data_IF_248677324731
#
_entry.id   IF_248677324731
#
_cell.length_a   1.000
_cell.length_b   1.000
_cell.length_c   1.000
_cell.angle_alpha   90.00
_cell.angle_beta   90.00
_cell.angle_gamma   90.00
#
_symmetry.space_group_name_H-M   'P 1'
#
loop_
_entity.id
_entity.type
_entity.pdbx_description
1 polymer ?
#
# COMPACT_ATOMS: atom_id res chain seq x y z
N UNK A 1 25.60 2.69 -3.15
CA UNK A 1 25.29 2.37 -1.62
C UNK A 1 25.11 1.18 -1.48
N UNK A 2 25.05 0.33 -0.01
CA UNK A 2 24.12 -0.71 0.13
C UNK A 2 23.20 -0.63 0.48
N UNK A 3 22.20 -1.33 0.02
CA UNK A 3 20.60 -1.62 0.65
C UNK A 3 20.23 -1.44 2.31
N UNK A 4 21.33 -2.74 2.81
CA UNK A 4 20.54 -2.28 4.26
C UNK A 4 20.32 -1.20 5.28
N UNK A 5 20.87 -0.23 5.35
CA UNK A 5 20.59 1.19 5.90
C UNK A 5 18.95 1.74 5.73
N UNK A 6 18.97 1.84 4.16
CA UNK A 6 17.24 2.29 3.45
C UNK A 6 16.37 1.54 4.00
N UNK A 7 16.25 -0.13 4.09
CA UNK A 7 15.84 -1.10 4.34
C UNK A 7 15.71 -0.82 5.69
N UNK A 8 16.49 -0.61 6.66
CA UNK A 8 16.40 -0.76 8.06
C UNK A 8 15.21 0.30 8.48
N UNK A 9 15.64 1.46 7.76
CA UNK A 9 14.72 2.76 7.51
C UNK A 9 13.17 2.58 7.26
N UNK A 10 13.14 2.32 6.10
CA UNK A 10 11.78 2.07 5.66
C UNK A 10 11.10 1.13 6.51
N UNK A 11 11.48 -0.40 7.08
CA UNK A 11 10.93 -0.92 8.04
C UNK A 11 10.35 -0.36 9.28
N UNK A 12 11.67 0.75 9.80
CA UNK A 12 11.13 1.59 11.02
C UNK A 12 9.91 2.29 10.89
N UNK A 13 9.88 3.09 9.52
CA UNK A 13 8.94 3.97 9.45
C UNK A 13 7.57 3.15 9.08
N UNK A 14 6.82 2.20 8.39
CA UNK A 14 6.27 0.96 8.20
C UNK A 14 6.13 0.57 9.55
N UNK A 15 6.96 0.04 10.50
CA UNK A 15 5.98 -0.30 12.06
C UNK A 15 5.51 0.66 12.72
N UNK A 16 6.26 2.07 12.65
CA UNK A 16 5.95 3.27 12.89
C UNK A 16 4.07 3.36 12.80
N UNK A 17 3.92 3.57 10.83
CA UNK A 17 2.50 3.53 10.29
C UNK A 17 1.77 2.76 10.97
N UNK A 18 1.68 1.70 10.86
CA UNK A 18 0.97 0.40 11.38
C UNK A 18 0.45 0.44 13.02
N UNK A 19 1.60 0.88 13.71
CA UNK A 19 1.26 1.02 15.19
C UNK A 19 0.66 2.01 15.36
N UNK A 20 0.66 3.46 14.41
CA UNK A 20 -0.30 4.78 14.73
C UNK A 20 -1.86 4.46 14.09
N UNK A 21 -2.00 3.29 13.07
CA UNK A 21 -3.26 2.98 12.86
C UNK A 21 -4.05 2.72 13.99
N UNK A 22 -3.45 1.57 14.85
CA UNK A 22 -4.12 0.78 15.87
C UNK A 22 -4.28 1.34 17.06
N UNK A 23 -3.87 2.62 17.20
CA UNK A 23 -3.83 3.59 17.96
C UNK A 23 -5.34 4.62 17.91
N UNK A 24 -5.96 4.66 16.47
CA UNK A 24 -7.08 5.07 16.27
C UNK A 24 -8.52 4.60 16.75
N UNK A 25 -8.39 3.09 17.03
CA UNK A 25 -8.94 2.24 17.30
C UNK A 25 -9.40 2.29 19.05
N UNK A 26 -10.89 3.12 19.29
CA UNK A 26 -10.85 3.42 20.50
C UNK A 26 -11.60 2.59 21.37
N UNK A 27 -11.38 2.14 22.53
CA UNK A 27 -12.29 1.13 23.06
C UNK A 27 -13.41 1.82 23.18
N UNK A 28 -14.59 1.65 23.32
CA UNK A 28 -15.74 1.85 23.79
C UNK A 28 -15.84 1.81 25.13
N UNK A 29 -16.64 3.20 25.76
CA UNK A 29 -17.19 3.56 26.79
C UNK A 29 -17.93 2.49 27.63
N UNK A 30 -18.66 1.78 27.05
CA UNK A 30 -20.08 0.82 27.45
C UNK A 30 -18.84 -0.56 27.76
N UNK A 31 -19.38 -1.28 28.54
CA UNK A 31 -18.41 -2.74 29.06
C UNK A 31 -19.34 -4.28 28.01
N UNK A 32 -20.00 -3.59 27.46
CA UNK A 32 -20.97 -5.00 26.70
C UNK A 32 -20.18 -5.05 25.05
N UNK A 33 -20.67 -6.38 24.59
CA UNK A 33 -20.05 -6.53 23.06
C UNK A 33 -21.14 -5.99 22.28
N UNK A 34 -21.75 -5.69 22.36
CA UNK A 34 -22.60 -4.29 21.55
C UNK A 34 -22.62 -2.95 21.11
N UNK A 35 -21.16 -2.80 21.88
CA UNK A 35 -21.17 -1.20 21.90
C UNK A 35 -19.66 -1.18 21.16
N UNK A 36 -19.29 -2.51 20.38
CA UNK A 36 -18.17 -2.88 19.71
C UNK A 36 -18.80 -2.62 17.56
N UNK A 37 -20.23 -2.66 17.68
CA UNK A 37 -20.73 -3.02 16.30
C UNK A 37 -21.00 -1.65 16.09
N UNK A 38 -20.89 -0.42 16.73
CA UNK A 38 -20.91 0.82 15.91
C UNK A 38 -19.11 1.42 15.28
N UNK A 39 -18.53 0.81 15.86
CA UNK A 39 -17.02 0.55 15.62
C UNK A 39 -16.73 -0.26 14.48
N UNK A 40 -17.37 -1.22 13.97
CA UNK A 40 -16.67 -2.16 12.84
C UNK A 40 -17.08 -1.49 11.71
N UNK A 41 -17.28 -0.82 10.94
CA UNK A 41 -16.92 0.24 10.15
C UNK A 41 -15.02 0.84 9.80
N UNK A 42 -14.97 1.37 11.03
CA UNK A 42 -13.30 1.59 11.15
C UNK A 42 -12.29 0.70 11.68
N UNK A 43 -12.82 -0.60 12.47
CA UNK A 43 -11.90 -1.71 12.31
C UNK A 43 -12.08 -2.48 11.06
N UNK A 44 -12.68 -3.07 9.90
CA UNK A 44 -12.57 -3.03 8.93
C UNK A 44 -11.67 -2.11 8.17
N UNK A 45 -12.20 -0.37 8.06
CA UNK A 45 -11.01 0.41 7.47
C UNK A 45 -9.25 -0.08 7.99
N UNK A 46 -9.61 -0.09 9.32
CA UNK A 46 -8.40 -0.60 10.00
C UNK A 46 -7.51 -1.89 9.03
N UNK A 47 -8.49 -2.79 9.46
CA UNK A 47 -8.26 -4.10 8.81
C UNK A 47 -7.41 -4.36 7.31
N UNK A 48 -8.37 -3.31 6.26
CA UNK A 48 -7.70 -3.34 4.99
C UNK A 48 -6.47 -2.80 4.57
N UNK A 49 -6.42 -1.51 5.63
CA UNK A 49 -5.51 -0.43 5.46
C UNK A 49 -4.04 -1.17 5.90
N UNK A 50 -4.52 -1.90 7.09
CA UNK A 50 -3.12 -2.81 7.78
C UNK A 50 -2.08 -4.02 6.34
N UNK A 51 -3.73 -4.46 5.88
CA UNK A 51 -3.18 -5.32 4.68
C UNK A 51 -2.77 -4.72 3.54
N UNK A 52 -2.82 -3.82 3.37
CA UNK A 52 -2.39 -2.96 1.91
C UNK A 52 -0.82 -2.09 2.39
N UNK A 53 -0.87 -2.40 3.49
CA UNK A 53 0.52 -1.83 4.29
C UNK A 53 1.90 -2.82 4.50
N UNK A 54 1.13 -4.21 4.85
CA UNK A 54 1.61 -5.64 4.55
C UNK A 54 2.48 -5.95 3.40
N UNK A 55 0.98 -5.51 1.92
CA UNK A 55 1.32 -5.72 0.81
C UNK A 55 2.66 -5.05 0.46
N UNK A 56 2.45 -3.75 0.71
CA UNK A 56 3.73 -2.63 0.38
C UNK A 56 4.93 -3.12 1.23
N UNK A 57 5.04 -3.99 2.47
CA UNK A 57 6.24 -4.11 2.76
C UNK A 57 6.38 -5.44 2.45
N UNK A 58 5.73 -6.27 2.02
CA UNK A 58 6.59 -7.71 1.43
C UNK A 58 6.65 -6.88 0.40
N UNK A 59 6.44 -6.53 -0.85
CA UNK A 59 6.83 -6.17 -1.73
C UNK A 59 8.18 -5.22 -2.11
N UNK A 60 8.38 -4.37 -1.16
CA UNK A 60 9.26 -3.39 -0.53
C UNK A 60 10.51 -4.42 0.03
N UNK A 61 10.21 -5.23 0.68
CA UNK A 61 11.50 -6.36 1.03
C UNK A 61 11.59 -7.22 0.01
N UNK A 62 10.62 -8.04 -0.80
CA UNK A 62 11.09 -8.36 -1.82
C UNK A 62 12.36 -7.51 -2.84
N UNK A 63 11.73 -6.80 -3.37
CA UNK A 63 12.56 -5.58 -4.09
C UNK A 63 13.72 -5.15 -3.61
N UNK A 64 13.85 -5.03 -2.07
CA UNK A 64 15.33 -4.74 -2.32
C UNK A 64 16.43 -6.06 -1.87
N UNK A 65 15.64 -6.72 -1.53
CA UNK A 65 16.43 -7.80 -1.29
C UNK A 65 17.20 -8.33 -2.68
N UNK A 66 16.59 -8.36 -3.84
CA UNK A 66 17.33 -8.40 -5.16
C UNK A 66 17.83 -7.42 -5.78
N UNK A 67 18.08 -6.17 -5.15
CA UNK A 67 18.51 -4.31 -5.09
C UNK A 67 20.14 -5.02 -4.75
N UNK A 68 21.08 -4.85 -5.68
CA UNK A 68 22.25 -4.81 -5.68
C UNK A 68 22.77 -3.54 -5.47
N UNK A 69 22.60 -2.37 -5.48
CA UNK A 69 22.93 -0.90 -5.80
C UNK A 69 22.17 0.03 -5.69
N UNK A 70 22.22 0.94 -4.72
CA UNK A 70 21.51 2.28 -4.68
C UNK A 70 22.19 3.49 -5.08
N UNK A 71 21.40 4.30 -5.31
CA UNK A 71 21.77 5.86 -5.76
C UNK A 71 21.05 6.65 -4.90
N UNK A 72 21.66 8.43 -5.22
CA UNK A 72 20.62 9.27 -4.75
C UNK A 72 19.16 9.28 -5.40
N UNK A 73 18.91 8.58 -6.40
CA UNK A 73 17.85 9.21 -7.02
C UNK A 73 16.23 8.15 -6.12
N UNK A 74 17.06 6.70 -6.08
CA UNK A 74 16.48 5.80 -5.22
C UNK A 74 16.17 6.15 -4.14
N UNK A 75 16.96 6.82 -3.62
CA UNK A 75 16.44 6.92 -2.24
C UNK A 75 15.61 8.26 -1.64
N UNK A 76 15.40 8.68 -3.10
CA UNK A 76 14.27 10.29 -3.69
C UNK A 76 13.25 9.65 -3.28
N UNK A 77 13.04 8.29 -3.87
CA UNK A 77 11.71 7.75 -5.31
C UNK A 77 11.47 6.61 -3.70
N UNK A 78 12.02 6.59 -2.91
CA UNK A 78 11.65 5.46 -1.60
C UNK A 78 11.52 6.29 -0.68
N UNK A 79 11.86 7.52 -0.51
CA UNK A 79 10.67 8.55 0.39
C UNK A 79 9.84 8.95 0.29
N UNK A 80 9.94 9.42 -1.35
CA UNK A 80 7.94 9.60 -1.43
C UNK A 80 7.46 8.50 -1.49
N UNK A 81 7.69 7.31 -1.35
CA UNK A 81 7.00 5.99 -1.55
C UNK A 81 6.40 5.79 0.32
N UNK A 82 7.58 6.23 1.31
CA UNK A 82 6.75 5.99 2.74
C UNK A 82 6.06 7.46 2.59
N UNK A 83 6.61 8.51 2.01
CA UNK A 83 5.44 9.50 2.84
C UNK A 83 3.91 9.83 1.95
N UNK A 84 3.58 8.66 1.22
CA UNK A 84 2.35 8.42 0.55
C UNK A 84 1.52 7.16 1.52
N UNK A 85 2.40 6.14 1.94
CA UNK A 85 2.37 5.39 2.98
C UNK A 85 2.33 5.71 4.54
N UNK A 86 2.77 7.03 4.83
CA UNK A 86 2.77 7.48 6.06
C UNK A 86 1.55 8.57 6.16
N UNK A 87 0.72 8.52 5.20
CA UNK A 87 -1.20 9.24 5.14
C UNK A 87 -2.35 8.08 5.05
N UNK A 88 -1.71 6.95 4.92
CA UNK A 88 -2.68 6.06 5.45
C UNK A 88 -3.57 5.73 6.57
N UNK A 89 -2.60 6.18 7.85
CA UNK A 89 -3.57 6.48 8.81
C UNK A 89 -4.51 7.22 8.95
N UNK A 90 -4.35 8.51 8.77
CA UNK A 90 -5.07 9.48 8.57
C UNK A 90 -6.93 9.14 7.82
N UNK A 91 -5.97 8.59 6.48
CA UNK A 91 -7.19 8.32 5.48
C UNK A 91 -7.75 7.44 5.56
N UNK A 92 -7.15 5.91 6.40
CA UNK A 92 -8.11 4.75 7.19
C UNK A 92 -8.99 5.26 8.61
N UNK A 93 -8.59 6.36 8.99
CA UNK A 93 -9.75 6.76 10.31
C UNK A 93 -10.56 7.89 9.87
N UNK A 94 -10.41 8.97 8.64
CA UNK A 94 -11.36 9.29 8.67
C UNK A 94 -12.39 8.67 7.31
N UNK A 95 -12.26 7.59 6.65
CA UNK A 95 -12.76 6.88 5.76
C UNK A 95 -13.59 6.15 6.79
N UNK A 96 -13.12 5.47 7.88
CA UNK A 96 -13.71 4.23 8.67
C UNK A 96 -14.76 4.93 9.21
N UNK A 97 -14.83 6.65 9.48
CA UNK A 97 -15.93 7.33 10.53
C UNK A 97 -17.00 7.37 9.21
N UNK A 98 -16.30 8.22 7.90
CA UNK A 98 -17.61 8.46 7.16
C UNK A 98 -17.46 7.90 6.08
N UNK A 99 -17.34 6.67 5.93
CA UNK A 99 -17.44 5.52 4.72
C UNK A 99 -19.07 6.12 3.81
N UNK A 100 -20.02 6.86 3.79
CA UNK A 100 -20.92 7.09 3.40
C UNK A 100 -20.71 8.46 2.33
N UNK A 101 -19.99 9.22 2.99
CA UNK A 101 -19.34 10.38 2.22
C UNK A 101 -18.14 10.54 1.16
N UNK A 102 -18.43 10.92 -0.14
CA UNK A 102 -17.53 11.19 -0.90
C UNK A 102 -16.09 11.50 -0.56
N UNK A 103 -15.84 12.75 -0.22
CA UNK A 103 -14.82 12.99 0.07
C UNK A 103 -13.76 12.34 0.74
N UNK A 104 -14.13 11.52 1.54
CA UNK A 104 -13.02 10.35 2.69
C UNK A 104 -13.08 9.17 1.62
N UNK A 105 -13.73 8.89 0.97
CA UNK A 105 -13.74 7.71 0.06
C UNK A 105 -12.67 7.72 -0.97
N UNK A 106 -12.75 9.03 -1.87
CA UNK A 106 -11.90 9.31 -2.71
C UNK A 106 -10.64 9.85 -2.33
N UNK A 107 -10.60 10.59 -0.72
CA UNK A 107 -9.13 10.52 -0.58
C UNK A 107 -8.11 9.33 -0.43
N UNK A 108 -9.10 8.28 0.46
CA UNK A 108 -8.09 7.38 0.59
C UNK A 108 -7.72 6.54 -0.49
N UNK A 109 -8.55 6.51 -1.56
CA UNK A 109 -8.62 5.74 -2.94
C UNK A 109 -7.19 6.61 -3.31
N UNK A 110 -6.82 7.86 -3.43
CA UNK A 110 -6.02 8.80 -4.06
C UNK A 110 -4.95 8.30 -3.19
N UNK A 111 -4.41 8.30 -2.19
CA UNK A 111 -3.42 7.82 -1.28
C UNK A 111 -2.72 6.78 -1.94
N UNK A 112 -3.87 5.89 -1.95
CA UNK A 112 -4.07 4.09 -2.97
C UNK A 112 -3.43 4.65 -3.66
N UNK A 113 -3.91 5.36 -4.86
CA UNK A 113 -3.32 5.28 -5.26
C UNK A 113 -2.02 6.18 -6.36
N UNK A 114 -1.43 6.91 -5.36
CA UNK A 114 -0.30 7.90 -5.26
C UNK A 114 0.86 6.72 -4.60
N UNK A 115 0.56 5.82 -3.13
CA UNK A 115 1.30 5.05 -3.11
C UNK A 115 1.75 4.02 -3.87
N UNK A 116 1.04 3.48 -4.70
CA UNK A 116 1.29 2.83 -6.39
C UNK A 116 2.03 3.08 -7.26
N UNK A 117 1.50 4.67 -7.18
CA UNK A 117 2.41 5.60 -8.55
C UNK A 117 3.99 5.34 -7.67
N UNK A 118 4.02 6.12 -6.81
CA UNK A 118 5.34 6.04 -5.81
C UNK A 118 6.05 4.56 -5.92
N UNK A 119 5.23 3.19 -5.88
CA UNK A 119 6.30 2.49 -5.83
C UNK A 119 6.97 1.82 -7.27
N UNK A 120 5.78 2.26 -8.53
CA UNK A 120 6.48 2.77 -9.68
C UNK A 120 7.88 3.27 -10.09
N UNK A 121 7.72 4.28 -9.62
CA UNK A 121 8.71 5.29 -9.90
C UNK A 121 9.68 4.59 -9.20
N UNK A 122 9.77 4.30 -7.61
CA UNK A 122 10.72 3.65 -7.16
C UNK A 122 11.18 2.37 -8.30
N UNK A 123 10.24 1.56 -7.96
CA UNK A 123 11.01 0.31 -9.09
C UNK A 123 11.49 0.36 -10.55
N UNK A 124 10.92 1.59 -10.56
CA UNK A 124 11.37 2.32 -12.35
C UNK A 124 12.81 2.75 -12.32
N UNK A 125 13.16 3.35 -11.23
CA UNK A 125 15.00 4.07 -10.96
C UNK A 125 15.10 2.70 -10.42
N UNK A 126 15.06 1.81 -9.73
CA UNK A 126 16.02 0.44 -9.02
C UNK A 126 16.45 0.19 -11.18
N UNK A 127 15.41 -0.44 -11.60
CA UNK A 127 15.84 -1.29 -13.04
C UNK A 127 16.61 -0.68 -13.86
N UNK A 128 16.39 1.00 -13.60
CA UNK A 128 17.09 1.72 -14.71
C UNK A 128 18.30 1.92 -14.50
N UNK A 129 18.86 1.58 -13.21
CA UNK A 129 20.26 1.58 -12.34
C UNK A 129 20.80 0.14 -12.35
N UNK A 130 20.35 -0.81 -12.73
CA UNK A 130 20.85 -2.18 -12.96
C UNK A 130 21.08 -2.24 -14.33
N UNK A 131 21.95 -3.39 -14.33
CA UNK A 131 21.98 -3.68 -16.61
C UNK A 131 21.09 -4.41 -16.69
N UNK A 132 20.78 -4.78 -17.92
CA UNK A 132 20.16 -5.37 -18.80
C UNK A 132 19.54 -6.90 -18.37
N UNK A 133 19.97 -7.76 -17.56
CA UNK A 133 20.11 -9.03 -17.10
C UNK A 133 19.26 -9.25 -15.63
N UNK A 134 19.11 -7.89 -15.25
CA UNK A 134 19.22 -7.53 -14.00
C UNK A 134 17.54 -8.36 -13.60
N UNK A 135 17.39 -9.26 -12.22
CA UNK A 135 16.35 -10.16 -12.21
C UNK A 135 15.20 -9.77 -11.73
N UNK A 136 15.27 -8.56 -11.34
CA UNK A 136 13.93 -7.89 -11.40
C UNK A 136 12.99 -7.41 -12.77
N UNK A 137 13.66 -7.01 -13.93
CA UNK A 137 13.62 -6.71 -15.06
C UNK A 137 12.42 -7.92 -15.33
N UNK A 138 12.76 -8.66 -15.80
CA UNK A 138 12.42 -10.55 -16.07
C UNK A 138 11.33 -10.74 -15.23
N UNK A 139 11.40 -10.57 -13.76
CA UNK A 139 10.26 -10.86 -12.83
C UNK A 139 9.26 -9.84 -13.02
N UNK A 140 9.14 -8.87 -13.36
CA UNK A 140 8.42 -7.85 -13.44
C UNK A 140 7.31 -8.04 -14.54
N UNK A 141 8.63 -7.96 -16.14
CA UNK A 141 7.87 -8.01 -17.32
C UNK A 141 7.27 -7.58 -17.64
N UNK A 142 5.67 -7.46 -18.16
CA UNK A 142 4.24 -6.18 -18.58
C UNK A 142 3.53 -5.75 -17.46
N UNK A 143 4.26 -6.03 -15.77
CA UNK A 143 3.57 -5.61 -14.68
C UNK A 143 1.99 -5.85 -15.05
N UNK A 144 1.19 -6.60 -15.60
CA UNK A 144 -0.34 -6.28 -15.87
C UNK A 144 -0.99 -6.36 -14.37
N UNK A 145 -0.67 -6.75 -12.75
CA UNK A 145 -1.66 -6.42 -12.01
C UNK A 145 -1.25 -4.83 -11.52
N UNK A 146 0.07 -4.15 -11.09
CA UNK A 146 0.21 -2.97 -11.14
C UNK A 146 -0.99 -2.42 -12.00
N UNK A 147 -1.02 -2.09 -12.99
CA UNK A 147 -1.49 -1.64 -14.17
C UNK A 147 -2.85 -1.48 -14.02
N UNK A 148 -3.32 -2.44 -13.71
CA UNK A 148 -4.99 -3.07 -13.36
C UNK A 148 -5.18 -2.29 -12.73
N UNK A 149 -4.50 -2.69 -11.27
CA UNK A 149 -4.74 -1.68 -9.94
C UNK A 149 -4.59 -0.36 -10.42
N UNK A 150 -3.78 0.24 -11.13
CA UNK A 150 -3.81 2.01 -11.23
C UNK A 150 -4.83 2.57 -11.62
N UNK A 151 -5.46 1.43 -12.99
CA UNK A 151 -6.83 2.02 -13.07
C UNK A 151 -8.08 1.66 -12.28
N UNK A 152 -7.84 0.57 -11.38
CA UNK A 152 -9.38 0.61 -10.46
C UNK A 152 -9.32 1.63 -9.90
N UNK A 153 -7.63 1.79 -9.30
CA UNK A 153 -8.21 3.60 -7.73
C UNK A 153 -8.26 4.29 -8.96
N UNK A 154 -7.89 4.85 -10.25
CA UNK A 154 -8.39 5.89 -10.51
C UNK A 154 -10.14 6.10 -10.85
N UNK A 155 -10.13 4.88 -11.11
CA UNK A 155 -11.90 4.41 -11.63
C UNK A 155 -12.76 4.74 -10.09
N UNK A 156 -11.86 3.82 -9.15
CA UNK A 156 -12.69 4.00 -7.81
C UNK A 156 -12.67 5.73 -7.12
N UNK A 157 -11.29 6.49 -7.42
CA UNK A 157 -11.50 7.88 -7.17
C UNK A 157 -12.82 8.50 -8.27
N UNK A 158 -12.82 8.63 -9.04
CA UNK A 158 -13.61 8.99 -9.46
C UNK A 158 -15.20 8.24 -9.51
N UNK A 159 -15.32 7.56 -9.27
CA UNK A 159 -16.82 6.31 -8.35
C UNK A 159 -16.93 7.14 -7.39
N UNK A 160 -16.23 7.37 -6.42
CA UNK A 160 -16.59 7.98 -4.99
C UNK A 160 -17.69 8.71 -4.79
N UNK A 161 -17.34 9.72 -6.10
CA UNK A 161 -18.46 10.86 -5.98
C UNK A 161 -19.75 10.69 -6.76
N UNK A 162 -20.19 8.99 -7.35
CA UNK A 162 -21.13 8.79 -7.65
C UNK A 162 -22.36 7.59 -6.70
N UNK A 163 -21.30 6.90 -6.17
CA UNK A 163 -21.56 5.67 -5.35
C UNK A 163 -20.29 5.30 -4.29
N UNK A 164 -20.00 5.54 -3.16
CA UNK A 164 -19.05 5.57 -2.28
C UNK A 164 -19.04 3.82 -1.66
N UNK A 165 -20.17 2.94 -2.26
CA UNK A 165 -20.03 1.18 -1.81
C UNK A 165 -19.23 0.99 -2.85
N UNK A 166 -19.59 1.45 -3.88
CA UNK A 166 -19.36 0.67 -5.62
C UNK A 166 -17.55 0.71 -5.39
N UNK A 167 -17.31 2.12 -4.74
CA UNK A 167 -15.57 3.00 -4.50
C UNK A 167 -14.98 2.01 -3.80
N UNK A 168 -15.46 2.05 -2.51
CA UNK A 168 -15.14 0.90 -1.72
C UNK A 168 -14.98 -0.49 -1.88
N UNK A 169 -15.78 -1.02 -2.88
CA UNK A 169 -15.55 -2.56 -3.49
C UNK A 169 -14.44 -2.61 -4.36
N UNK A 170 -14.28 -1.54 -4.91
CA UNK A 170 -13.06 -1.29 -5.90
C UNK A 170 -11.80 -1.33 -5.35
N UNK A 171 -11.94 -0.82 -4.53
CA UNK A 171 -10.35 -1.06 -3.25
C UNK A 171 -10.28 -2.12 -2.43
N UNK A 172 -11.81 -3.00 -2.20
CA UNK A 172 -10.99 -4.01 -1.82
C UNK A 172 -10.59 -5.03 -2.68
N UNK A 173 -11.79 -5.35 -3.97
CA UNK A 173 -11.09 -6.17 -4.73
C UNK A 173 -9.66 -5.86 -5.49
N UNK A 174 -8.69 -4.48 -5.25
CA UNK A 174 -7.25 -4.34 -5.05
C UNK A 174 -6.71 -4.90 -4.15
N UNK A 175 -7.09 -4.95 -2.84
CA UNK A 175 -6.29 -5.63 -1.87
C UNK A 175 -6.18 -7.39 -2.18
N UNK A 176 -7.74 -8.03 -2.63
CA UNK A 176 -7.33 -9.50 -2.86
C UNK A 176 -6.49 -9.69 -3.72
N UNK A 177 -6.74 -8.87 -5.08
CA UNK A 177 -5.69 -9.42 -6.36
C UNK A 177 -4.37 -9.27 -5.62
N UNK A 178 -3.61 -8.50 -4.65
CA UNK A 178 -2.45 -8.38 -4.23
C UNK A 178 -2.10 -8.93 -3.11
N UNK A 179 -2.86 -9.41 -2.52
CA UNK A 179 -3.31 -10.34 -1.16
C UNK A 179 -2.78 -11.74 -1.71
N UNK A 180 -3.12 -12.35 -3.10
CA UNK A 180 -2.67 -13.25 -3.00
C UNK A 180 -1.32 -13.59 -3.80
N UNK A 181 -0.21 -13.66 -3.35
CA UNK A 181 1.32 -13.54 -3.62
C UNK A 181 1.45 -13.98 -5.38
N UNK A 182 2.36 -13.06 -6.09
CA UNK A 182 2.64 -13.36 -7.68
C UNK A 182 3.48 -14.31 -7.49
N UNK A 183 3.14 -15.94 -7.47
CA UNK A 183 3.87 -17.21 -7.90
C UNK A 183 4.96 -17.27 -8.61
N UNK A 184 5.50 -16.27 -9.56
CA UNK A 184 6.63 -15.93 -10.16
C UNK A 184 7.74 -15.19 -9.28
N UNK A 185 7.25 -14.84 -8.63
CA UNK A 185 8.62 -14.07 -7.92
C UNK A 185 8.80 -15.15 -6.64
N UNK A 186 8.13 -15.87 -5.85
CA UNK A 186 8.65 -16.77 -5.10
C UNK A 186 9.20 -17.77 -6.16
N UNK A 187 9.39 -18.43 -7.19
CA UNK A 187 9.75 -19.61 -8.21
C UNK A 187 10.77 -19.09 -8.28
N UNK A 188 11.15 -17.74 -8.63
CA UNK A 188 12.92 -16.95 -8.66
C UNK A 188 13.61 -17.21 -7.44
N UNK A 189 13.08 -17.26 -6.53
CA UNK A 189 14.43 -17.28 -5.15
C UNK A 189 14.60 -18.91 -4.56
N UNK A 190 13.70 -19.53 -5.26
CA UNK A 190 14.14 -20.78 -4.71
C UNK A 190 14.44 -21.66 -5.93
N UNK A 191 15.14 -21.21 -6.86
CA UNK A 191 16.10 -22.09 -8.56
C UNK A 191 17.25 -21.39 -8.29
#
# INVERSE_FOLDING_TARGET
MKTNRLEAFSDGVLAIIITIMVFELKVPEDLNLQALIPKLPLFISYLFSFIYLGIYWNNHHHLFRITEKINGRILWANLYLLFWLSLIPFTTSWIGKNYTASTPVALYGFVLLMSAIAYFILQGFIIRHHDNDFALRKAIGKDIKGKISLILYIVGVAISYVNTWIAIIVYIAVAIIWFVPDKRIENSITG
#
